data_IF_093411686723
#
_entry.id   IF_093411686723
#
_cell.length_a   1.000
_cell.length_b   1.000
_cell.length_c   1.000
_cell.angle_alpha   90.00
_cell.angle_beta   90.00
_cell.angle_gamma   90.00
#
_symmetry.space_group_name_H-M   'P 1'
#
loop_
_entity.id
_entity.type
_entity.pdbx_description
1 polymer ?
#
# COMPACT_ATOMS: atom_id res chain seq x y z
N UNK A 1 -28.72 -45.05 -58.17
CA UNK A 1 -29.02 -44.48 -57.13
C UNK A 1 -28.84 -43.21 -56.44
N UNK A 2 -30.11 -42.23 -56.81
CA UNK A 2 -29.79 -41.09 -56.13
C UNK A 2 -29.24 -41.14 -54.75
N UNK A 3 -28.52 -39.93 -54.61
CA UNK A 3 -27.63 -39.49 -53.56
C UNK A 3 -28.48 -38.05 -53.02
N UNK A 4 -28.66 -38.45 -50.94
CA UNK A 4 -29.54 -38.05 -50.30
C UNK A 4 -28.79 -36.60 -50.32
N UNK A 5 -29.20 -35.54 -50.10
CA UNK A 5 -29.55 -33.89 -50.01
C UNK A 5 -29.09 -33.79 -48.61
N UNK A 6 -28.11 -33.23 -48.18
CA UNK A 6 -27.92 -32.34 -46.84
C UNK A 6 -28.57 -31.32 -46.42
N UNK A 7 -29.30 -31.25 -45.28
CA UNK A 7 -30.46 -30.68 -44.86
C UNK A 7 -29.41 -29.59 -44.33
N UNK A 8 -30.13 -27.52 -44.89
CA UNK A 8 -29.31 -26.98 -44.41
C UNK A 8 -29.16 -26.61 -42.51
N UNK A 9 -28.26 -25.97 -41.82
CA UNK A 9 -28.34 -25.75 -40.50
C UNK A 9 -29.68 -24.66 -40.51
N UNK A 10 -29.56 -24.85 -39.35
CA UNK A 10 -30.64 -23.86 -38.44
C UNK A 10 -30.26 -23.07 -38.03
N UNK A 11 -30.30 -21.89 -38.81
CA UNK A 11 -29.70 -20.37 -38.39
C UNK A 11 -30.92 -20.00 -37.48
N UNK A 12 -30.45 -20.18 -36.23
CA UNK A 12 -30.96 -19.71 -34.67
C UNK A 12 -30.80 -18.09 -34.93
N UNK A 13 -32.06 -17.12 -35.48
CA UNK A 13 -32.08 -15.61 -35.03
C UNK A 13 -31.47 -15.69 -33.77
N UNK A 14 -30.95 -15.07 -33.30
CA UNK A 14 -30.38 -13.94 -32.38
C UNK A 14 -30.89 -12.88 -32.22
N UNK A 15 -32.04 -13.45 -31.36
CA UNK A 15 -33.06 -11.56 -31.30
C UNK A 15 -31.98 -10.99 -30.34
N UNK A 16 -31.71 -9.77 -30.94
CA UNK A 16 -30.90 -8.78 -29.78
C UNK A 16 -31.95 -7.90 -29.04
N UNK A 17 -32.05 -8.40 -27.78
CA UNK A 17 -33.37 -7.01 -27.17
C UNK A 17 -33.54 -6.02 -27.46
N UNK A 18 -34.65 -5.67 -27.49
CA UNK A 18 -34.69 -4.31 -28.06
C UNK A 18 -34.51 -2.97 -27.61
N UNK A 19 -33.69 -1.81 -28.09
CA UNK A 19 -32.73 -0.70 -27.44
C UNK A 19 -34.14 -0.10 -26.97
N UNK A 20 -33.46 0.45 -25.59
CA UNK A 20 -34.45 0.99 -24.82
C UNK A 20 -34.43 2.60 -25.49
N UNK A 21 -35.31 3.47 -25.96
CA UNK A 21 -35.77 4.91 -26.47
C UNK A 21 -35.00 5.86 -26.19
N UNK A 22 -33.68 6.77 -26.59
CA UNK A 22 -32.64 7.55 -25.73
C UNK A 22 -33.12 8.45 -24.78
N UNK A 23 -32.70 8.39 -23.59
CA UNK A 23 -33.10 9.28 -22.73
C UNK A 23 -33.25 10.91 -23.25
N UNK A 24 -33.84 11.84 -22.45
CA UNK A 24 -34.13 13.34 -22.63
C UNK A 24 -32.74 14.02 -23.01
N UNK A 25 -32.95 14.58 -23.80
CA UNK A 25 -31.69 15.06 -24.12
C UNK A 25 -31.22 16.11 -23.31
N UNK A 26 -30.25 15.94 -22.50
CA UNK A 26 -29.70 16.88 -21.35
C UNK A 26 -29.83 18.31 -21.54
N UNK A 27 -30.20 18.85 -20.50
CA UNK A 27 -30.60 20.30 -20.23
C UNK A 27 -29.43 20.96 -20.80
N UNK A 28 -30.02 22.35 -22.15
CA UNK A 28 -29.02 23.08 -22.09
C UNK A 28 -27.78 23.70 -21.13
N UNK A 29 -27.15 24.13 -21.66
CA UNK A 29 -25.82 25.15 -20.35
C UNK A 29 -26.72 25.99 -19.63
N UNK A 30 -27.13 27.07 -20.27
CA UNK A 30 -28.04 27.74 -19.76
C UNK A 30 -28.90 27.53 -18.23
N UNK A 31 -29.68 26.50 -18.46
CA UNK A 31 -30.60 25.85 -17.41
C UNK A 31 -30.15 24.94 -16.45
N UNK A 32 -28.44 24.91 -16.67
CA UNK A 32 -28.00 23.94 -15.81
C UNK A 32 -27.75 25.00 -13.92
N UNK A 33 -27.77 24.29 -13.36
CA UNK A 33 -27.33 24.68 -12.49
C UNK A 33 -26.10 24.67 -11.67
N UNK A 34 -25.40 25.57 -11.87
CA UNK A 34 -23.70 25.15 -11.78
C UNK A 34 -23.68 24.66 -10.77
N UNK A 35 -22.55 23.66 -9.86
CA UNK A 35 -22.57 23.34 -8.62
C UNK A 35 -21.20 23.76 -8.41
N UNK A 36 -20.44 23.97 -8.04
CA UNK A 36 -18.42 24.13 -7.77
C UNK A 36 -18.33 22.22 -6.94
N UNK A 37 -17.20 22.00 -7.86
CA UNK A 37 -16.15 20.93 -7.36
C UNK A 37 -16.13 21.28 -5.78
N UNK A 38 -15.78 20.46 -5.03
CA UNK A 38 -15.74 20.14 -3.34
C UNK A 38 -13.88 20.70 -4.03
N UNK A 39 -13.45 21.13 -2.89
CA UNK A 39 -12.24 21.48 -3.41
C UNK A 39 -11.14 20.22 -2.55
N UNK A 40 -10.42 19.72 -3.43
CA UNK A 40 -9.36 18.42 -3.18
C UNK A 40 -8.88 18.65 -1.99
N UNK A 41 -9.42 18.39 -0.89
CA UNK A 41 -8.84 18.24 0.41
C UNK A 41 -7.54 17.09 0.48
N UNK A 42 -7.31 16.60 -0.49
CA UNK A 42 -6.08 14.94 -0.35
C UNK A 42 -5.17 14.87 -1.52
N UNK A 43 -4.36 14.90 -1.88
CA UNK A 43 -3.47 14.02 -2.36
C UNK A 43 -3.59 12.65 -2.26
N UNK A 44 -4.63 11.63 -2.96
CA UNK A 44 -4.57 10.38 -3.08
C UNK A 44 -3.49 9.47 -3.94
N UNK A 45 -2.45 9.32 -2.92
CA UNK A 45 -1.39 8.67 -3.50
C UNK A 45 -1.63 7.11 -3.82
N UNK A 46 -2.13 6.51 -5.00
CA UNK A 46 -2.55 5.12 -4.81
C UNK A 46 -1.62 4.54 -5.94
N UNK A 47 -0.12 3.63 -4.77
CA UNK A 47 0.52 2.73 -5.31
C UNK A 47 0.09 1.52 -6.03
N UNK A 48 0.46 1.07 -7.07
CA UNK A 48 0.30 -0.18 -7.34
C UNK A 48 0.69 -1.21 -6.68
N UNK A 49 0.42 -2.33 -7.16
CA UNK A 49 0.57 -3.69 -6.10
C UNK A 49 2.58 -3.99 -7.17
N UNK A 50 3.00 -3.81 -7.95
CA UNK A 50 3.87 -3.97 -8.53
C UNK A 50 4.49 -3.25 -7.61
N UNK A 51 4.53 -2.09 -7.77
CA UNK A 51 5.28 -0.56 -6.97
C UNK A 51 5.34 -0.88 -5.19
N UNK A 52 4.81 -1.72 -4.84
CA UNK A 52 4.73 -1.84 -3.44
C UNK A 52 5.74 -3.04 -3.33
N UNK A 53 5.56 -4.52 -4.22
CA UNK A 53 6.34 -4.87 -4.23
C UNK A 53 7.94 -4.80 -4.61
N UNK A 54 8.10 -4.23 -5.08
CA UNK A 54 9.72 -3.32 -5.68
C UNK A 54 10.37 -2.72 -4.80
N UNK A 55 9.27 -2.15 -3.25
CA UNK A 55 10.03 -1.16 -2.32
C UNK A 55 10.26 -2.75 -1.33
N UNK A 56 9.69 -3.89 -1.36
CA UNK A 56 9.36 -5.00 -0.06
C UNK A 56 10.84 -5.50 -0.77
N UNK A 57 10.59 -5.86 -2.28
CA UNK A 57 12.20 -6.36 -2.43
C UNK A 57 13.38 -5.49 -2.33
N UNK A 58 13.39 -4.32 -2.82
CA UNK A 58 14.17 -3.67 -2.18
C UNK A 58 14.89 -3.52 -0.90
N UNK A 59 14.01 -3.32 0.44
CA UNK A 59 13.98 -3.91 1.52
C UNK A 59 15.23 -5.19 1.85
N UNK A 60 14.17 -6.09 1.58
CA UNK A 60 15.12 -7.73 1.63
C UNK A 60 16.33 -7.69 1.13
N UNK A 61 16.48 -7.24 -0.45
CA UNK A 61 17.80 -7.76 -1.14
C UNK A 61 19.17 -6.60 -0.82
N UNK A 62 18.40 -5.31 -1.39
CA UNK A 62 19.28 -4.03 -1.74
C UNK A 62 20.16 -4.35 -0.41
N UNK A 63 21.56 -3.76 -0.58
CA UNK A 63 22.61 -3.12 0.59
C UNK A 63 22.94 -1.99 0.28
N UNK A 64 23.40 -1.29 1.21
CA UNK A 64 24.00 0.20 1.20
C UNK A 64 25.07 0.37 1.50
N UNK A 65 26.24 0.80 1.22
CA UNK A 65 27.34 1.10 1.79
C UNK A 65 27.30 2.27 2.85
N UNK A 66 27.75 1.72 4.10
CA UNK A 66 27.75 2.87 5.17
C UNK A 66 28.52 2.65 5.83
N UNK A 67 30.26 3.25 6.00
CA UNK A 67 30.71 2.90 7.17
C UNK A 67 30.59 2.95 8.40
N UNK A 68 30.09 4.60 8.20
CA UNK A 68 29.92 4.81 10.18
C UNK A 68 28.99 3.84 10.74
N UNK A 69 28.04 3.22 10.37
CA UNK A 69 26.79 2.90 11.00
C UNK A 69 27.62 1.43 12.05
N UNK A 70 27.49 1.63 13.35
CA UNK A 70 27.52 0.62 14.04
C UNK A 70 27.03 -1.02 13.68
N UNK A 71 25.69 -0.55 12.69
CA UNK A 71 24.32 -1.98 12.23
C UNK A 71 25.34 -2.53 10.92
N UNK A 72 26.68 -1.80 10.32
CA UNK A 72 26.93 -2.23 8.56
C UNK A 72 27.99 -3.24 9.56
N UNK A 73 27.82 -4.41 8.25
CA UNK A 73 29.22 -5.39 8.50
C UNK A 73 29.79 -5.14 7.15
N UNK A 74 31.00 -5.10 7.37
CA UNK A 74 32.23 -4.91 5.88
C UNK A 74 31.79 -3.57 5.37
N UNK A 75 31.49 -2.71 5.97
CA UNK A 75 30.84 -1.06 5.45
C UNK A 75 29.66 -1.21 4.77
N UNK A 76 28.61 -2.81 4.52
CA UNK A 76 27.35 -2.58 3.84
C UNK A 76 26.38 -2.52 5.00
N UNK A 77 25.21 -2.21 5.11
CA UNK A 77 24.48 -2.44 5.63
C UNK A 77 23.07 -3.00 4.98
N UNK A 78 21.71 -3.72 5.38
CA UNK A 78 20.49 -3.81 5.08
C UNK A 78 19.94 -2.45 4.99
N UNK A 79 19.01 -1.27 3.78
CA UNK A 79 18.12 -1.04 3.76
C UNK A 79 17.46 0.08 4.56
N UNK A 80 17.22 0.89 5.64
CA UNK A 80 16.32 1.34 6.19
C UNK A 80 14.85 1.65 5.32
N UNK A 81 13.71 1.65 5.93
CA UNK A 81 12.43 2.31 5.59
C UNK A 81 12.77 3.64 4.98
N UNK A 82 13.67 4.96 5.66
CA UNK A 82 13.90 6.25 5.23
C UNK A 82 15.12 5.78 3.84
N UNK A 83 15.85 4.82 3.56
CA UNK A 83 16.62 4.44 2.54
C UNK A 83 15.49 4.56 1.43
N UNK A 84 14.32 3.61 1.31
CA UNK A 84 13.57 3.25 0.41
C UNK A 84 12.73 4.73 0.04
N UNK A 85 12.28 5.47 1.41
CA UNK A 85 11.77 6.71 0.75
C UNK A 85 12.13 7.60 0.23
N UNK A 86 13.81 7.69 0.31
CA UNK A 86 14.13 8.78 -0.87
C UNK A 86 14.55 7.67 -1.81
N UNK A 87 14.52 6.69 -2.10
CA UNK A 87 14.79 5.66 -3.21
C UNK A 87 13.32 6.16 -4.46
N UNK A 88 12.38 5.70 -3.71
CA UNK A 88 11.10 5.15 -3.90
C UNK A 88 10.27 6.89 -3.91
N UNK A 89 10.50 7.71 -3.32
CA UNK A 89 10.10 9.15 -3.17
C UNK A 89 8.30 8.85 -2.55
N UNK A 90 8.51 8.04 -1.52
CA UNK A 90 7.25 7.10 -0.48
C UNK A 90 7.38 7.55 0.82
N UNK A 91 6.28 8.02 1.50
CA UNK A 91 6.34 8.90 2.66
C UNK A 91 6.92 7.33 3.55
N UNK A 92 7.73 7.44 4.08
CA UNK A 92 8.30 6.01 5.44
C UNK A 92 7.35 5.50 5.88
N UNK A 93 6.18 6.58 6.67
CA UNK A 93 4.88 5.99 7.44
C UNK A 93 3.81 4.97 6.78
N UNK A 94 4.31 5.07 4.93
CA UNK A 94 3.61 4.43 3.99
C UNK A 94 4.31 2.97 3.76
N UNK A 95 5.24 3.29 3.47
CA UNK A 95 6.36 1.92 3.58
C UNK A 95 6.24 1.29 5.10
N UNK A 96 6.32 1.52 6.07
CA UNK A 96 6.22 0.67 6.96
C UNK A 96 5.11 0.53 7.37
N UNK A 97 3.93 0.68 6.96
CA UNK A 97 2.22 -0.08 6.74
C UNK A 97 2.61 -1.05 5.95
N UNK A 98 3.12 -0.98 5.05
CA UNK A 98 3.48 -2.15 3.71
C UNK A 98 4.81 -3.01 4.62
N UNK A 99 5.77 -2.86 5.49
CA UNK A 99 6.19 -4.03 5.56
C UNK A 99 5.50 -4.82 6.79
N UNK A 100 4.93 -4.42 7.30
CA UNK A 100 3.96 -4.80 8.17
C UNK A 100 3.09 -6.04 7.72
N UNK A 101 2.54 -5.33 6.83
CA UNK A 101 1.56 -6.20 5.81
C UNK A 101 2.09 -6.86 4.65
N UNK A 102 3.59 -6.81 4.15
CA UNK A 102 4.49 -7.28 3.56
C UNK A 102 4.20 -8.93 3.14
N UNK A 103 3.41 -9.96 4.21
CA UNK A 103 3.48 -11.37 3.62
C UNK A 103 1.52 -11.47 2.82
N UNK A 104 0.99 -10.50 2.94
CA UNK A 104 -0.68 -9.96 2.61
C UNK A 104 -0.20 -9.65 0.77
N UNK A 105 0.78 -8.60 0.88
CA UNK A 105 1.24 -8.01 -0.55
C UNK A 105 1.91 -9.10 -1.20
N UNK A 106 2.85 -9.38 -0.92
CA UNK A 106 3.54 -10.61 -1.73
C UNK A 106 2.67 -11.69 -1.97
N UNK A 107 1.95 -11.64 -1.06
CA UNK A 107 0.84 -13.38 -2.02
C UNK A 107 -0.48 -12.81 -2.60
N UNK A 108 -0.93 -11.93 -2.74
CA UNK A 108 -2.02 -11.33 -3.46
C UNK A 108 -2.02 -11.60 -4.55
N UNK A 109 -1.46 -12.23 -5.61
CA UNK A 109 -1.26 -12.33 -7.02
C UNK A 109 -2.12 -13.41 -7.26
N UNK A 110 -2.22 -14.49 -6.31
CA UNK A 110 -2.23 -16.09 -5.87
C UNK A 110 -3.99 -16.10 -6.20
N UNK A 111 -4.74 -15.17 -6.17
CA UNK A 111 -5.92 -15.01 -5.09
C UNK A 111 -6.63 -14.30 -5.48
N UNK A 112 -6.33 -13.11 -6.31
CA UNK A 112 -7.71 -12.13 -6.88
C UNK A 112 -7.55 -12.78 -8.40
N UNK A 113 -7.07 -13.46 -9.31
CA UNK A 113 -7.77 -13.62 -10.70
C UNK A 113 -8.41 -14.90 -10.94
N UNK A 114 -9.07 -14.98 -10.08
CA UNK A 114 -10.03 -15.84 -10.25
C UNK A 114 -11.34 -15.00 -10.43
N UNK A 115 -11.50 -15.21 -12.25
CA UNK A 115 -12.54 -14.40 -12.76
C UNK A 115 -13.80 -14.62 -12.19
N UNK A 116 -14.81 -13.96 -11.70
CA UNK A 116 -16.26 -13.77 -11.90
C UNK A 116 -16.61 -13.55 -13.45
N UNK A 117 -16.42 -14.62 -14.09
CA UNK A 117 -17.01 -14.65 -14.81
C UNK A 117 -18.60 -15.96 -14.55
N UNK A 118 -19.33 -15.40 -13.96
CA UNK A 118 -20.49 -16.41 -14.02
C UNK A 118 -21.84 -15.27 -13.94
N UNK A 119 -22.15 -15.21 -14.85
CA UNK A 119 -23.44 -14.98 -15.80
C UNK A 119 -24.48 -16.45 -15.26
N UNK A 120 -24.27 -16.18 -13.94
CA UNK A 120 -25.56 -16.94 -13.66
C UNK A 120 -25.76 -17.11 -12.10
N UNK A 121 -26.91 -16.88 -11.86
CA UNK A 121 -27.95 -16.23 -10.63
C UNK A 121 -28.44 -17.79 -10.52
N UNK A 122 -28.21 -18.57 -9.90
CA UNK A 122 -29.25 -18.97 -8.67
C UNK A 122 -30.31 -18.27 -7.86
N UNK A 123 -31.13 -17.78 -8.58
CA UNK A 123 -32.51 -17.87 -7.95
C UNK A 123 -32.88 -18.94 -7.44
N UNK A 124 -33.21 -19.20 -5.98
CA UNK A 124 -33.81 -19.88 -4.88
C UNK A 124 -34.23 -19.43 -4.29
N UNK A 125 -35.62 -19.59 -4.76
CA UNK A 125 -36.87 -19.03 -3.91
C UNK A 125 -36.83 -20.00 -3.19
N UNK A 126 -38.57 -19.50 -2.10
CA UNK A 126 -38.31 -19.89 -0.46
C UNK A 126 -38.60 -21.27 -0.55
N UNK A 127 -38.39 -22.02 0.48
CA UNK A 127 -38.66 -23.06 1.21
C UNK A 127 -38.63 -23.58 2.68
N UNK A 128 -38.79 -23.44 3.12
CA UNK A 128 -39.31 -24.17 4.74
C UNK A 128 -38.92 -25.56 4.91
N UNK A 129 -38.05 -25.85 6.01
CA UNK A 129 -38.43 -27.10 6.58
C UNK A 129 -37.35 -27.22 7.70
N UNK A 130 -37.64 -27.29 9.10
CA UNK A 130 -37.16 -27.56 10.02
C UNK A 130 -35.64 -28.73 10.92
N UNK A 131 -35.14 -27.97 11.99
CA UNK A 131 -34.56 -28.39 12.48
C UNK A 131 -34.36 -30.00 13.03
N UNK A 132 -33.36 -30.96 12.63
CA UNK A 132 -33.11 -32.32 12.95
C UNK A 132 -31.88 -32.53 14.15
N UNK A 133 -32.05 -33.29 15.34
CA UNK A 133 -30.90 -33.60 16.13
C UNK A 133 -30.70 -34.56 15.45
N UNK A 134 -29.63 -35.67 16.19
CA UNK A 134 -29.01 -36.38 15.76
C UNK A 134 -27.33 -36.12 16.68
N UNK A 135 -27.52 -36.97 17.75
CA UNK A 135 -25.66 -36.87 18.10
C UNK A 135 -25.26 -38.90 17.77
N UNK A 136 -24.33 -38.96 18.62
CA UNK A 136 -23.60 -40.02 18.72
C UNK A 136 -22.45 -40.74 17.90
N UNK A 137 -21.29 -41.02 17.56
CA UNK A 137 -20.89 -41.83 18.07
C UNK A 137 -19.11 -41.00 18.61
N UNK A 138 -18.72 -41.54 19.27
CA UNK A 138 -17.13 -41.51 19.70
C UNK A 138 -16.30 -42.62 18.76
N UNK A 139 -15.30 -42.94 19.27
CA UNK A 139 -14.35 -42.92 20.31
C UNK A 139 -12.56 -42.43 20.24
N UNK A 140 -12.67 -42.53 21.80
CA UNK A 140 -11.16 -42.92 22.20
C UNK A 140 -9.59 -42.56 22.00
N UNK A 141 -8.99 -41.75 23.37
CA UNK A 141 -7.63 -42.18 23.44
C UNK A 141 -6.56 -41.33 23.10
N UNK A 142 -6.40 -40.62 24.41
CA UNK A 142 -4.91 -40.85 24.81
C UNK A 142 -4.26 -39.22 25.50
N UNK A 143 -4.23 -40.04 26.60
CA UNK A 143 -3.78 -39.39 28.44
C UNK A 143 -3.21 -38.23 28.23
N UNK A 144 -3.17 -37.01 29.22
CA UNK A 144 -2.25 -36.41 30.19
C UNK A 144 -1.10 -36.67 30.46
N UNK A 145 0.11 -35.61 30.83
CA UNK A 145 -0.42 -34.77 31.63
C UNK A 145 0.04 -33.32 31.80
N UNK A 146 -0.50 -32.18 32.38
CA UNK A 146 -0.24 -31.50 33.44
C UNK A 146 1.24 -30.43 33.53
N UNK A 147 1.08 -28.95 33.53
CA UNK A 147 2.14 -28.60 33.93
C UNK A 147 1.46 -27.05 34.28
N UNK A 148 0.53 -27.02 35.02
CA UNK A 148 0.19 -25.56 35.74
C UNK A 148 1.21 -25.02 36.72
N UNK A 149 1.37 -23.76 36.35
CA UNK A 149 2.35 -23.05 37.46
C UNK A 149 2.37 -21.62 37.30
N UNK A 150 1.03 -20.84 37.59
CA UNK A 150 0.77 -19.72 38.07
C UNK A 150 1.63 -19.79 39.12
N UNK A 151 2.81 -18.84 39.23
CA UNK A 151 3.40 -18.44 40.74
C UNK A 151 3.56 -16.74 40.66
N UNK A 152 2.87 -16.00 41.17
CA UNK A 152 3.26 -14.61 41.51
C UNK A 152 4.42 -14.70 43.04
N UNK A 153 5.60 -13.71 43.04
CA UNK A 153 5.86 -13.23 44.11
C UNK A 153 7.09 -12.49 43.63
N UNK A 154 6.73 -11.03 43.85
CA UNK A 154 6.94 -10.34 45.45
C UNK A 154 8.17 -9.65 45.38
N UNK A 155 8.09 -8.56 45.75
CA UNK A 155 9.06 -7.41 45.78
C UNK A 155 11.11 -7.57 45.93
N UNK A 156 11.66 -6.48 45.24
CA UNK A 156 12.38 -5.91 46.34
C UNK A 156 12.96 -4.41 45.75
N UNK A 157 12.34 -3.29 46.21
CA UNK A 157 13.33 -2.52 46.18
C UNK A 157 14.42 -2.14 46.00
N UNK A 158 14.69 -1.04 44.96
CA UNK A 158 15.67 -0.24 45.18
C UNK A 158 15.78 1.04 44.77
N UNK A 159 15.46 1.94 46.25
CA UNK A 159 15.32 3.47 46.70
C UNK A 159 16.86 3.70 46.07
N UNK A 160 17.69 4.71 45.35
CA UNK A 160 18.70 5.24 46.07
C UNK A 160 18.64 6.46 45.17
N UNK A 161 18.02 7.63 46.24
CA UNK A 161 18.10 8.93 47.03
C UNK A 161 19.74 9.35 46.55
N UNK A 162 19.55 10.18 45.86
CA UNK A 162 19.64 12.33 45.82
C UNK A 162 20.94 12.55 46.30
N UNK A 163 21.62 13.51 46.11
CA UNK A 163 20.75 15.02 45.81
C UNK A 163 21.83 15.63 44.74
N UNK A 164 21.58 16.50 43.80
CA UNK A 164 21.73 18.02 44.29
C UNK A 164 22.60 18.85 44.01
N UNK A 165 22.98 19.74 42.74
CA UNK A 165 23.78 20.93 43.41
C UNK A 165 23.38 21.84 41.94
N UNK A 166 22.90 22.66 41.74
CA UNK A 166 23.12 24.32 41.63
C UNK A 166 23.55 25.00 40.50
N UNK A 167 23.81 25.67 40.06
CA UNK A 167 23.92 26.67 39.20
C UNK A 167 25.24 27.31 39.54
N UNK A 168 26.10 28.38 38.79
CA UNK A 168 26.05 29.17 37.42
C UNK A 168 27.28 29.28 36.74
N UNK A 169 26.82 30.01 35.44
CA UNK A 169 27.89 30.79 34.95
C UNK A 169 29.53 30.75 35.03
N UNK A 170 29.72 30.44 33.07
CA UNK A 170 31.27 31.35 32.63
C UNK A 170 30.83 31.73 30.96
N UNK A 171 31.12 32.70 31.17
CA UNK A 171 31.56 33.44 30.34
C UNK A 171 32.71 32.68 29.15
N UNK A 172 32.46 32.70 27.70
CA UNK A 172 34.11 33.11 26.63
C UNK A 172 33.38 33.47 25.61
N UNK A 173 33.30 35.16 25.76
CA UNK A 173 33.58 35.77 24.51
C UNK A 173 35.13 35.73 24.06
N UNK A 174 35.31 35.09 22.85
CA UNK A 174 36.70 36.10 22.03
C UNK A 174 36.07 36.04 20.79
N UNK A 175 36.70 37.23 20.44
CA UNK A 175 36.65 37.85 18.84
C UNK A 175 37.63 37.51 18.00
N UNK A 176 38.01 37.17 16.78
CA UNK A 176 38.51 37.30 15.58
C UNK A 176 38.39 36.98 14.36
N UNK A 177 38.16 37.64 13.34
CA UNK A 177 38.70 37.99 12.25
C UNK A 177 39.58 37.41 11.32
N UNK A 178 38.91 36.92 10.10
CA UNK A 178 39.66 36.88 9.06
C UNK A 178 38.62 36.66 7.81
N UNK A 179 39.31 37.17 6.95
CA UNK A 179 38.70 37.20 5.65
C UNK A 179 39.18 36.69 4.57
N UNK A 180 39.16 35.75 3.61
CA UNK A 180 39.01 35.81 2.05
C UNK A 180 37.92 35.04 1.79
N UNK A 181 37.17 36.03 0.68
CA UNK A 181 37.99 36.39 -0.98
C UNK A 181 38.17 35.07 -1.94
N UNK A 182 37.70 34.69 -2.30
CA UNK A 182 37.98 33.88 -3.61
C UNK A 182 36.68 33.23 -4.24
N UNK A 183 36.32 33.20 -5.74
CA UNK A 183 36.84 33.70 -6.84
C UNK A 183 35.20 33.58 -7.58
N UNK A 184 34.70 34.86 -8.16
CA UNK A 184 34.35 35.00 -9.32
C UNK A 184 34.76 34.31 -10.80
N UNK A 185 34.00 32.98 -11.65
CA UNK A 185 33.69 33.22 -12.06
C UNK A 185 32.29 33.53 -13.02
N UNK A 186 32.44 34.19 -13.83
CA UNK A 186 31.15 34.55 -14.97
C UNK A 186 31.50 33.98 -16.03
N UNK A 187 30.38 33.18 -16.51
CA UNK A 187 29.85 32.97 -18.03
C UNK A 187 28.37 33.12 -18.01
N UNK A 188 27.39 33.89 -18.29
CA UNK A 188 27.12 33.94 -19.22
C UNK A 188 26.67 33.50 -20.30
N UNK A 189 25.48 33.33 -20.71
CA UNK A 189 24.57 32.32 -21.70
C UNK A 189 23.12 32.84 -21.74
N UNK A 190 22.48 33.54 -22.12
CA UNK A 190 21.35 34.12 -22.37
C UNK A 190 20.79 34.24 -24.00
N UNK A 191 20.76 33.31 -24.55
CA UNK A 191 19.84 32.31 -25.97
C UNK A 191 18.37 32.75 -25.27
N UNK A 192 17.52 33.44 -26.12
CA UNK A 192 18.01 34.24 -27.39
C UNK A 192 16.90 32.84 -28.40
N UNK A 193 15.65 33.21 -28.11
CA UNK A 193 14.41 32.31 -29.04
C UNK A 193 13.23 33.36 -29.28
N UNK A 194 13.32 34.84 -29.52
CA UNK A 194 11.96 35.23 -30.20
C UNK A 194 11.40 34.29 -31.46
N UNK A 195 10.99 33.80 -31.07
CA UNK A 195 9.75 33.68 -32.56
C UNK A 195 8.20 34.08 -32.56
N UNK A 196 8.17 35.39 -32.73
CA UNK A 196 7.26 36.33 -33.48
C UNK A 196 6.49 35.29 -35.05
N UNK A 197 4.99 34.56 -34.71
CA UNK A 197 4.50 34.34 -35.93
C UNK A 197 3.63 35.75 -35.86
N UNK A 198 3.20 36.22 -37.29
CA UNK A 198 2.50 36.69 -37.71
C UNK A 198 1.73 35.84 -38.49
#
# INVERSE_FOLDING_TARGET
MPRAKKTAPTTEFVVKPPRKKPGPKPKPLSERVYKPAKPIQRIENSYSQRRKEEVLIYLLNHTIYDPDSWKSVNCYRKPFQRDAAKHFKIPEATIHTWWKNRTSILNREKKSRKKRTAKDQPVTDAGETAPSEGGTAEPEVAEVPEGSSSSSSEQADRESTVPESAAPDSVTEDAAAEASASAAIVKASPGSSEIRNE
#
